data_IF_669193592849
#
_entry.id   IF_669193592849
#
_cell.length_a   1.000
_cell.length_b   1.000
_cell.length_c   1.000
_cell.angle_alpha   90.00
_cell.angle_beta   90.00
_cell.angle_gamma   90.00
#
_symmetry.space_group_name_H-M   'P 1'
#
loop_
_entity.id
_entity.type
_entity.pdbx_description
1 polymer ?
#
# COMPACT_ATOMS: atom_id res chain seq x y z
N UNK A 1 -18.48 -17.19 4.95
CA UNK A 1 -17.31 -17.58 4.96
C UNK A 1 -16.38 -17.19 4.00
N UNK A 2 -15.86 -15.87 4.51
CA UNK A 2 -15.72 -15.09 3.99
C UNK A 2 -14.12 -14.53 3.20
N UNK A 3 -13.08 -15.71 3.17
CA UNK A 3 -12.10 -15.77 1.85
C UNK A 3 -12.65 -16.86 0.90
N UNK A 4 -13.45 -17.48 0.75
CA UNK A 4 -13.79 -18.01 -0.65
C UNK A 4 -14.94 -17.23 -1.67
N UNK A 5 -15.47 -16.15 -1.58
CA UNK A 5 -16.58 -15.59 -2.16
C UNK A 5 -16.25 -14.19 -2.62
N UNK A 6 -15.62 -14.29 -3.99
CA UNK A 6 -15.48 -13.43 -4.82
C UNK A 6 -16.01 -12.11 -5.05
N UNK A 7 -17.32 -12.25 -4.36
CA UNK A 7 -18.26 -10.95 -4.04
C UNK A 7 -18.17 -10.48 -2.65
N UNK A 8 -17.89 -11.52 -1.25
CA UNK A 8 -17.70 -10.81 -0.32
C UNK A 8 -16.70 -10.45 -0.18
N UNK A 9 -15.49 -10.62 -0.97
CA UNK A 9 -14.25 -10.25 -1.00
C UNK A 9 -14.54 -8.87 -1.44
N UNK A 10 -14.74 -8.42 -3.09
CA UNK A 10 -15.52 -7.45 -3.69
C UNK A 10 -16.20 -6.36 -2.47
N UNK A 11 -17.06 -6.69 -1.49
CA UNK A 11 -17.59 -6.08 -0.51
C UNK A 11 -16.99 -5.37 0.00
N UNK A 12 -15.84 -6.48 0.70
CA UNK A 12 -15.36 -6.17 1.93
C UNK A 12 -13.84 -5.00 1.27
N UNK A 13 -13.29 -5.07 -0.11
CA UNK A 13 -12.68 -3.81 -0.14
C UNK A 13 -13.15 -2.59 -0.62
N UNK A 14 -14.33 -2.68 -1.00
CA UNK A 14 -15.58 -1.94 -0.96
C UNK A 14 -15.58 -0.74 -0.04
N UNK A 15 -15.28 -1.38 0.94
CA UNK A 15 -15.40 -1.06 2.56
C UNK A 15 -14.12 -0.36 3.25
N UNK A 16 -13.36 -1.31 2.95
CA UNK A 16 -11.83 -0.62 2.95
C UNK A 16 -11.69 0.98 2.36
N UNK A 17 -12.11 0.98 0.65
CA UNK A 17 -11.81 2.11 0.21
C UNK A 17 -12.60 3.07 1.29
N UNK A 18 -13.40 2.91 1.25
CA UNK A 18 -14.68 3.72 1.49
C UNK A 18 -14.34 4.87 3.27
N UNK A 19 -13.82 3.34 4.08
CA UNK A 19 -13.35 4.11 5.29
C UNK A 19 -11.86 4.81 4.89
N UNK A 20 -11.13 4.55 3.93
CA UNK A 20 -9.82 5.18 3.94
C UNK A 20 -10.19 6.68 3.01
N UNK A 21 -11.42 7.02 2.64
CA UNK A 21 -12.06 7.89 1.65
C UNK A 21 -12.93 8.56 3.02
N UNK A 22 -13.06 8.10 3.94
CA UNK A 22 -13.50 8.40 5.04
C UNK A 22 -12.16 9.39 6.36
N UNK A 23 -11.47 8.66 6.51
CA UNK A 23 -9.85 8.91 6.83
C UNK A 23 -9.47 10.22 6.37
N UNK A 24 -9.59 10.38 4.95
CA UNK A 24 -8.72 11.32 4.29
C UNK A 24 -9.76 12.86 4.47
N UNK A 25 -11.15 12.74 4.45
CA UNK A 25 -12.28 13.46 4.65
C UNK A 25 -12.17 14.26 6.04
N UNK A 26 -11.80 13.68 6.84
CA UNK A 26 -11.66 13.82 8.25
C UNK A 26 -10.76 14.24 9.35
N UNK A 27 -9.41 13.74 8.27
CA UNK A 27 -8.25 13.68 8.65
C UNK A 27 -7.27 13.76 8.07
N UNK A 28 -7.14 15.32 7.15
CA UNK A 28 -6.68 15.34 6.07
C UNK A 28 -5.16 15.47 6.09
N UNK A 29 -4.16 14.32 5.46
CA UNK A 29 -2.88 14.23 5.49
C UNK A 29 -2.48 13.17 7.00
N UNK A 30 -3.30 12.73 7.30
CA UNK A 30 -2.84 12.05 8.82
C UNK A 30 -3.18 10.28 8.71
N UNK A 31 -3.19 10.32 7.08
CA UNK A 31 -2.67 8.80 6.24
C UNK A 31 -1.87 8.86 5.56
N UNK A 32 -0.14 8.14 5.64
CA UNK A 32 0.21 7.84 4.79
C UNK A 32 -0.32 6.78 4.00
N UNK A 33 -0.40 6.19 2.34
CA UNK A 33 -1.00 4.76 1.67
C UNK A 33 0.68 4.64 1.38
N UNK A 34 0.99 3.75 1.67
CA UNK A 34 1.82 2.46 0.67
C UNK A 34 1.41 1.76 -0.34
N UNK A 35 1.51 2.20 -1.55
CA UNK A 35 1.34 1.13 -2.70
C UNK A 35 2.25 0.47 -3.02
N UNK A 36 1.99 -1.01 -3.37
CA UNK A 36 3.49 -1.85 -3.25
C UNK A 36 3.84 -1.58 -4.53
N UNK A 37 3.30 -1.37 -5.78
CA UNK A 37 3.68 -1.30 -6.65
C UNK A 37 4.27 -0.40 -7.12
N UNK A 38 3.99 1.10 -6.26
CA UNK A 38 5.00 1.75 -5.87
C UNK A 38 6.21 1.84 -5.41
N UNK A 39 6.23 0.90 -4.41
CA UNK A 39 7.37 0.89 -3.92
C UNK A 39 8.08 -0.09 -4.36
N UNK A 40 8.21 -1.17 -5.22
CA UNK A 40 8.90 -1.99 -6.05
C UNK A 40 9.27 -1.21 -7.01
N UNK A 41 8.61 -0.44 -7.52
CA UNK A 41 9.39 1.03 -8.61
C UNK A 41 9.84 1.96 -8.05
N UNK A 42 9.84 2.53 -7.12
CA UNK A 42 10.82 3.00 -6.80
C UNK A 42 10.53 2.78 -5.10
N UNK A 43 11.53 2.28 -4.70
CA UNK A 43 12.15 1.81 -3.31
C UNK A 43 12.28 2.67 -2.32
N UNK A 44 13.37 3.46 -2.83
CA UNK A 44 13.99 4.36 -2.68
C UNK A 44 13.34 5.90 -2.39
N UNK A 45 12.61 6.21 -3.22
CA UNK A 45 11.75 7.27 -3.29
C UNK A 45 10.38 7.18 -2.42
N UNK A 46 9.96 6.16 -1.94
CA UNK A 46 8.98 6.03 -1.62
C UNK A 46 9.30 5.95 0.11
N UNK A 47 10.71 4.99 0.63
CA UNK A 47 11.26 4.97 1.80
C UNK A 47 11.11 6.41 2.35
N UNK A 48 11.30 7.41 1.54
CA UNK A 48 11.88 8.70 1.85
C UNK A 48 10.79 9.60 2.01
N UNK A 49 9.96 9.61 1.15
CA UNK A 49 8.51 9.97 1.54
C UNK A 49 7.80 9.40 2.74
N UNK A 50 7.74 8.15 2.95
CA UNK A 50 7.22 7.51 4.46
C UNK A 50 7.88 8.04 5.59
N UNK A 51 9.11 7.92 5.31
CA UNK A 51 10.02 8.53 6.44
C UNK A 51 10.46 10.07 6.80
N UNK A 52 10.37 10.99 5.37
CA UNK A 52 10.29 12.46 5.70
C UNK A 52 8.51 12.57 6.53
N UNK A 53 6.92 11.59 6.00
CA UNK A 53 5.61 11.87 6.53
C UNK A 53 5.87 11.40 7.94
N UNK A 54 6.86 10.58 8.66
CA UNK A 54 6.80 10.20 9.96
C UNK A 54 7.66 11.12 11.03
N UNK A 55 8.65 11.89 9.91
CA UNK A 55 9.21 13.16 10.97
C UNK A 55 10.64 12.15 11.49
N UNK A 56 10.75 11.05 10.66
CA UNK A 56 12.35 10.16 10.62
C UNK A 56 13.39 10.34 9.31
N UNK A 57 14.62 10.00 10.20
CA UNK A 57 15.53 10.61 8.90
C UNK A 57 15.76 9.30 7.88
N UNK A 58 15.96 9.28 7.16
CA UNK A 58 16.18 8.34 5.90
C UNK A 58 17.62 7.87 6.11
N UNK A 59 18.02 6.72 6.23
CA UNK A 59 19.17 5.56 5.92
C UNK A 59 19.41 4.64 5.22
N UNK A 60 20.09 4.73 4.46
CA UNK A 60 20.64 3.29 3.44
C UNK A 60 20.26 2.22 3.66
N UNK A 61 20.42 2.02 4.97
CA UNK A 61 20.20 0.18 5.42
C UNK A 61 18.55 -0.21 5.23
N UNK A 62 18.11 0.91 5.31
CA UNK A 62 16.44 0.58 5.37
C UNK A 62 15.91 0.23 3.32
N UNK A 63 16.82 0.48 2.56
CA UNK A 63 16.80 -0.12 1.90
C UNK A 63 17.74 -1.92 1.51
N UNK A 64 17.94 -2.16 2.71
CA UNK A 64 18.54 -3.82 2.63
C UNK A 64 18.41 -4.58 3.66
N UNK A 65 16.75 -3.90 4.25
CA UNK A 65 16.05 -4.76 5.08
C UNK A 65 15.99 -6.57 5.68
N UNK A 66 16.29 -7.35 4.11
CA UNK A 66 16.00 -8.19 4.31
C UNK A 66 17.75 -8.70 5.20
N UNK A 67 18.40 -7.96 5.22
CA UNK A 67 20.06 -8.43 5.70
C UNK A 67 19.92 -8.03 7.22
N UNK A 68 18.47 -7.90 7.91
CA UNK A 68 18.32 -7.88 9.04
C UNK A 68 18.27 -9.18 10.12
N UNK A 69 18.97 -9.56 10.97
CA UNK A 69 18.39 -10.68 11.89
C UNK A 69 17.84 -10.69 12.54
N UNK A 70 16.75 -9.78 12.88
CA UNK A 70 15.70 -9.77 13.27
C UNK A 70 14.75 -11.16 13.15
N UNK A 71 14.17 -11.95 14.39
CA UNK A 71 13.42 -12.75 13.78
C UNK A 71 11.87 -12.42 13.24
N UNK A 72 11.37 -12.15 12.06
CA UNK A 72 9.91 -11.93 11.91
C UNK A 72 8.98 -13.30 12.21
N UNK A 73 8.10 -13.27 12.98
CA UNK A 73 7.53 -14.16 13.22
C UNK A 73 5.75 -14.57 12.76
N UNK A 74 5.82 -13.67 11.13
CA UNK A 74 4.36 -13.73 11.02
C UNK A 74 4.78 -15.16 10.00
N UNK A 75 3.49 -15.27 9.13
CA UNK A 75 3.64 -16.20 7.94
C UNK A 75 4.29 -15.93 6.65
N UNK A 76 4.18 -14.63 6.56
CA UNK A 76 4.99 -14.18 5.22
C UNK A 76 6.70 -14.11 5.67
N UNK A 77 7.20 -14.73 7.14
CA UNK A 77 8.82 -14.36 7.39
C UNK A 77 9.57 -14.54 6.15
N UNK A 78 9.33 -15.65 5.20
CA UNK A 78 10.19 -16.20 4.03
C UNK A 78 10.08 -15.17 2.89
N UNK A 79 8.94 -14.65 2.72
CA UNK A 79 8.55 -13.42 1.46
C UNK A 79 8.85 -11.83 2.21
N UNK A 80 9.00 -11.81 3.43
CA UNK A 80 9.61 -10.78 4.35
C UNK A 80 10.98 -10.43 4.10
N UNK A 81 11.53 -11.66 4.30
CA UNK A 81 13.32 -11.70 4.05
C UNK A 81 13.79 -11.48 2.51
N UNK A 82 12.85 -11.50 1.86
CA UNK A 82 13.83 -11.44 0.45
C UNK A 82 13.73 -9.64 -0.05
N UNK A 83 14.57 -9.00 -0.84
CA UNK A 83 14.53 -8.24 -1.59
C UNK A 83 12.88 -7.88 -2.41
N UNK A 84 12.36 -6.89 -2.52
CA UNK A 84 11.04 -6.08 -3.26
C UNK A 84 11.21 -6.49 -4.39
N UNK A 85 10.08 -8.03 -4.81
CA UNK A 85 10.19 -7.66 -6.59
C UNK A 85 9.15 -7.51 -7.12
N UNK A 86 9.13 -8.11 -8.32
CA UNK A 86 7.79 -7.53 -9.27
C UNK A 86 7.31 -8.59 -9.76
N UNK A 87 7.43 -9.55 -9.61
CA UNK A 87 7.08 -10.81 -10.15
C UNK A 87 5.57 -11.23 -10.20
N UNK A 88 5.44 -10.88 -8.58
CA UNK A 88 3.76 -10.80 -8.50
C UNK A 88 3.29 -10.42 -8.71
N UNK A 89 3.15 -9.22 -9.15
CA UNK A 89 2.52 -7.66 -9.75
C UNK A 89 1.42 -8.24 -10.62
N UNK A 90 1.91 -8.78 -11.50
CA UNK A 90 0.71 -9.43 -12.99
C UNK A 90 0.04 -10.77 -12.87
N UNK A 91 0.61 -11.47 -11.60
CA UNK A 91 0.19 -12.90 -11.45
C UNK A 91 -1.29 -12.72 -11.84
N UNK A 92 -2.31 -12.13 -11.45
CA UNK A 92 -3.82 -12.33 -11.27
C UNK A 92 -4.42 -12.18 -12.59
N UNK A 93 -3.40 -11.69 -13.86
CA UNK A 93 -3.81 -11.88 -15.21
C UNK A 93 -4.29 -13.17 -15.29
N UNK A 94 -3.71 -13.90 -14.86
CA UNK A 94 -3.44 -15.19 -15.11
C UNK A 94 -4.77 -15.99 -14.81
N UNK A 95 -5.44 -15.82 -13.89
CA UNK A 95 -6.52 -15.88 -13.51
C UNK A 95 -7.66 -14.80 -13.91
N UNK A 96 -7.27 -13.41 -14.62
CA UNK A 96 -8.47 -12.46 -14.93
C UNK A 96 -9.67 -13.26 -15.24
N UNK A 97 -9.75 -14.08 -16.51
CA UNK A 97 -11.21 -15.00 -16.96
C UNK A 97 -12.41 -15.46 -15.59
N UNK A 98 -11.58 -15.75 -14.39
CA UNK A 98 -12.49 -16.28 -13.41
C UNK A 98 -13.02 -14.78 -12.44
N UNK A 99 -12.52 -13.82 -12.43
CA UNK A 99 -12.41 -12.54 -11.81
C UNK A 99 -13.91 -11.74 -11.95
N UNK A 100 -14.53 -12.46 -12.61
CA UNK A 100 -15.59 -11.37 -13.57
C UNK A 100 -16.78 -10.84 -12.15
N UNK A 101 -16.95 -11.68 -11.52
CA UNK A 101 -17.68 -11.54 -9.82
C UNK A 101 -17.25 -10.49 -9.19
N UNK A 102 -16.05 -10.55 -8.37
CA UNK A 102 -14.87 -9.63 -8.23
C UNK A 102 -14.92 -7.99 -8.47
N UNK A 103 -14.54 -8.10 -10.19
CA UNK A 103 -14.69 -6.93 -11.25
C UNK A 103 -16.21 -5.96 -10.92
N UNK A 104 -17.08 -7.06 -10.85
CA UNK A 104 -18.65 -6.60 -11.03
C UNK A 104 -18.77 -5.76 -9.93
N UNK A 105 -18.51 -6.42 -8.65
CA UNK A 105 -18.46 -6.27 -7.01
C UNK A 105 -17.91 -4.57 -6.54
N UNK A 106 -16.69 -4.72 -7.46
CA UNK A 106 -15.68 -3.53 -6.98
C UNK A 106 -16.22 -2.35 -7.73
N UNK A 107 -16.81 -2.25 -9.15
CA UNK A 107 -17.47 -1.66 -9.67
C UNK A 107 -16.32 -0.57 -10.34
N UNK A 108 -16.34 0.61 -10.30
CA UNK A 108 -15.67 1.91 -10.54
C UNK A 108 -14.01 1.51 -9.87
N UNK A 109 -14.07 0.83 -8.42
CA UNK A 109 -12.75 0.74 -8.31
C UNK A 109 -11.58 0.10 -8.94
N UNK A 110 -12.13 -0.46 -10.01
CA UNK A 110 -11.35 -1.06 -11.00
C UNK A 110 -10.34 -0.45 -11.59
N UNK A 111 -10.92 0.99 -12.01
CA UNK A 111 -10.60 1.42 -12.89
C UNK A 111 -10.05 2.78 -12.07
N UNK A 112 -10.90 3.48 -10.89
CA UNK A 112 -10.02 4.41 -10.07
C UNK A 112 -9.33 4.03 -8.87
N UNK A 113 -9.14 3.16 -8.60
CA UNK A 113 -7.90 2.88 -7.38
C UNK A 113 -7.01 2.13 -7.87
N UNK A 114 -6.04 2.75 -7.17
CA UNK A 114 -5.18 3.28 -6.06
C UNK A 114 -4.74 4.83 -6.98
N UNK A 115 -5.95 5.82 -7.31
CA UNK A 115 -5.38 7.20 -7.13
C UNK A 115 -5.72 7.66 -5.98
N UNK A 116 -4.58 7.33 -5.02
CA UNK A 116 -4.22 7.40 -3.56
C UNK A 116 -4.51 9.57 -4.18
N UNK A 117 -4.96 10.56 -3.14
CA UNK A 117 -4.58 11.51 -3.39
C UNK A 117 -2.79 11.74 -3.63
N UNK A 118 -2.81 12.78 -3.70
CA UNK A 118 -1.21 13.60 -3.91
C UNK A 118 -1.09 13.89 -2.55
N UNK A 119 0.06 13.35 -2.19
CA UNK A 119 0.34 12.92 -0.51
C UNK A 119 0.43 14.71 0.15
N UNK A 120 -0.06 15.32 1.21
CA UNK A 120 -0.47 16.66 0.80
C UNK A 120 0.99 16.61 1.75
N UNK A 121 1.59 17.95 0.93
CA UNK A 121 2.71 18.83 0.72
C UNK A 121 2.46 19.33 2.42
N UNK A 122 3.74 18.78 3.18
CA UNK A 122 3.86 19.02 4.53
C UNK A 122 3.67 20.48 4.83
N UNK A 123 2.93 21.11 5.35
CA UNK A 123 2.74 22.38 6.12
C UNK A 123 4.54 23.16 6.52
N UNK A 124 5.45 23.45 6.11
CA UNK A 124 6.53 23.97 6.23
C UNK A 124 6.23 25.10 7.34
N UNK A 125 6.03 24.64 8.73
CA UNK A 125 6.16 25.37 9.95
C UNK A 125 7.82 25.54 9.90
N UNK A 126 8.03 26.50 9.01
CA UNK A 126 8.89 27.85 10.08
C UNK A 126 8.63 27.79 11.42
N UNK A 127 9.46 27.55 11.75
CA UNK A 127 9.72 27.85 13.56
C UNK A 127 10.85 28.25 13.63
N UNK A 128 11.48 29.06 13.03
CA UNK A 128 12.85 29.34 13.84
C UNK A 128 12.27 30.74 14.26
N UNK A 129 12.33 31.03 15.60
CA UNK A 129 13.17 31.99 16.55
C UNK A 129 12.86 31.75 18.16
#
# INVERSE_FOLDING_TARGET
>A
NFSYDLEELGRYYRDYVGHMEHFDAVLPGRVYRVHYERLVDDPEGELRRLLDYCGLPFEARCLRFYENPRIVQTISSEQVRQPLYSESIDQWRNYEPWLARLKETLGDLVQRYPVAPPAARGSTSDRGR
#
